data_IF_288780674255
#
_entry.id   IF_288780674255
#
_cell.length_a   1.000
_cell.length_b   1.000
_cell.length_c   1.000
_cell.angle_alpha   90.00
_cell.angle_beta   90.00
_cell.angle_gamma   90.00
#
_symmetry.space_group_name_H-M   'P 1'
#
loop_
_entity.id
_entity.type
_entity.pdbx_description
1 polymer ?
#
# COMPACT_ATOMS: atom_id res chain seq x y z
N UNK A 1 10.49 -0.98 -1.17
CA UNK A 1 10.36 0.25 -1.14
C UNK A 1 10.48 0.54 0.29
N UNK A 2 10.00 0.26 1.40
CA UNK A 2 9.82 0.65 2.31
C UNK A 2 11.33 1.25 2.74
N UNK A 3 12.07 0.00 2.92
CA UNK A 3 13.29 -0.06 3.14
C UNK A 3 14.58 1.24 2.19
N UNK A 4 13.85 1.46 1.32
CA UNK A 4 14.71 2.27 0.42
C UNK A 4 14.27 3.83 0.73
N UNK A 5 12.88 3.79 1.01
CA UNK A 5 12.14 5.66 1.74
C UNK A 5 12.51 5.31 2.80
N UNK A 6 12.58 4.80 3.79
CA UNK A 6 13.11 4.93 5.28
C UNK A 6 13.99 4.36 6.08
N UNK A 7 15.02 3.78 5.25
CA UNK A 7 16.32 3.67 5.61
C UNK A 7 16.16 2.09 6.18
N UNK A 8 17.12 1.21 6.44
CA UNK A 8 17.31 0.25 7.46
C UNK A 8 17.10 -0.04 8.37
N UNK A 9 15.77 -0.82 9.29
CA UNK A 9 16.17 -0.63 11.08
C UNK A 9 17.88 -1.15 10.78
N UNK A 10 18.54 -0.41 11.40
CA UNK A 10 19.78 -0.58 12.12
C UNK A 10 19.74 -1.81 13.03
N UNK A 11 20.09 -3.49 12.53
CA UNK A 11 20.36 -4.14 13.38
C UNK A 11 22.03 -4.22 13.41
N UNK A 12 22.61 -4.45 15.03
CA UNK A 12 23.53 -4.15 15.23
C UNK A 12 24.39 -5.59 15.07
N UNK A 13 24.98 -6.03 13.49
CA UNK A 13 25.50 -6.90 13.51
C UNK A 13 26.81 -6.65 13.08
N UNK A 14 28.10 -7.06 13.34
CA UNK A 14 29.34 -6.51 12.76
C UNK A 14 29.62 -8.72 12.04
N UNK A 15 30.00 -7.68 10.32
CA UNK A 15 31.07 -8.80 10.03
C UNK A 15 30.14 -9.64 8.94
N UNK A 16 31.29 -9.22 7.89
CA UNK A 16 31.01 -9.96 6.39
C UNK A 16 30.49 -9.09 5.17
N UNK A 17 32.17 -8.94 5.05
CA UNK A 17 32.19 -8.75 3.56
C UNK A 17 31.79 -10.10 2.71
N UNK A 18 30.79 -9.38 1.92
CA UNK A 18 30.49 -10.28 0.31
C UNK A 18 29.80 -9.33 -0.67
N UNK A 19 30.97 -9.14 -2.16
CA UNK A 19 30.18 -7.86 -2.80
C UNK A 19 29.35 -8.81 -3.84
N UNK A 20 27.81 -8.37 -3.99
CA UNK A 20 26.98 -8.62 -4.74
C UNK A 20 26.55 -7.79 -5.78
N UNK A 21 27.24 -7.54 -7.00
CA UNK A 21 27.22 -6.62 -7.92
C UNK A 21 25.85 -6.23 -8.49
N UNK A 22 25.39 -5.63 -8.12
CA UNK A 22 24.17 -4.45 -8.96
C UNK A 22 24.91 -3.07 -8.92
N UNK A 23 25.99 -2.36 -9.26
CA UNK A 23 26.17 -1.39 -10.18
C UNK A 23 24.85 -0.82 -11.39
N UNK A 24 25.15 0.68 -11.43
CA UNK A 24 24.27 1.02 -12.33
C UNK A 24 23.52 1.71 -12.11
N UNK A 25 23.46 3.03 -11.87
CA UNK A 25 22.98 4.05 -11.70
C UNK A 25 23.77 5.03 -11.01
N UNK A 26 24.95 5.86 -11.21
CA UNK A 26 25.77 6.84 -11.46
C UNK A 26 25.52 7.44 -11.39
N UNK A 27 25.17 8.57 -10.83
CA UNK A 27 25.21 9.97 -10.51
C UNK A 27 25.87 10.53 -10.07
N UNK A 28 26.96 11.05 -9.45
CA UNK A 28 27.88 11.19 -8.26
C UNK A 28 26.80 12.29 -7.94
N UNK A 29 26.84 12.25 -6.38
CA UNK A 29 27.01 13.42 -5.29
C UNK A 29 27.88 12.70 -4.27
N UNK A 30 29.01 12.69 -4.03
CA UNK A 30 29.72 12.93 -3.38
C UNK A 30 29.40 13.42 -1.85
N UNK A 31 29.37 13.28 -0.96
CA UNK A 31 29.27 13.87 -0.03
C UNK A 31 29.25 12.30 1.27
N UNK A 32 30.00 12.37 1.78
CA UNK A 32 29.97 11.10 3.32
C UNK A 32 28.69 11.43 4.34
N UNK A 33 28.62 9.94 4.35
CA UNK A 33 27.31 9.98 5.42
C UNK A 33 28.53 9.23 6.75
N UNK A 34 28.46 10.40 7.67
CA UNK A 34 29.22 10.06 8.92
C UNK A 34 28.40 11.14 9.78
N UNK A 35 26.79 10.91 10.06
CA UNK A 35 25.54 12.08 10.72
C UNK A 35 24.63 11.34 10.70
N UNK A 36 24.30 11.01 12.35
CA UNK A 36 22.81 10.88 12.37
C UNK A 36 21.71 11.80 12.41
N UNK A 37 21.92 12.73 11.47
CA UNK A 37 20.83 13.73 11.33
C UNK A 37 20.24 13.16 9.71
N UNK A 38 19.15 12.68 9.57
CA UNK A 38 17.86 12.46 8.26
C UNK A 38 17.54 13.87 8.07
N UNK A 39 18.60 13.51 6.67
CA UNK A 39 18.04 15.19 6.23
C UNK A 39 16.81 15.11 5.58
N UNK A 40 15.82 16.13 5.94
CA UNK A 40 14.21 16.27 6.40
C UNK A 40 14.19 16.87 4.58
N UNK A 41 15.19 17.09 3.66
CA UNK A 41 15.16 17.26 2.64
C UNK A 41 15.29 15.77 1.50
N UNK A 42 16.09 15.31 1.92
CA UNK A 42 15.97 13.84 0.60
C UNK A 42 14.49 13.41 1.06
N UNK A 43 13.87 12.67 -0.29
CA UNK A 43 12.22 12.18 -0.65
C UNK A 43 11.88 11.26 0.39
N UNK A 44 12.51 11.02 1.58
CA UNK A 44 12.34 10.37 2.16
C UNK A 44 11.84 10.70 3.55
N UNK A 45 12.79 11.64 4.00
CA UNK A 45 12.65 12.73 5.26
C UNK A 45 10.68 12.91 5.88
N UNK A 46 10.50 13.49 4.56
CA UNK A 46 9.19 13.92 5.08
C UNK A 46 8.34 12.64 5.19
N UNK A 47 8.28 11.62 5.01
CA UNK A 47 7.38 10.29 4.95
C UNK A 47 7.58 9.79 6.63
N UNK A 48 8.94 9.85 6.95
CA UNK A 48 9.48 9.23 7.83
C UNK A 48 9.15 10.16 8.98
N UNK A 49 9.25 11.92 9.05
CA UNK A 49 8.53 12.83 9.90
C UNK A 49 7.14 12.60 10.28
N UNK A 50 6.41 12.36 8.84
CA UNK A 50 5.05 12.07 9.61
C UNK A 50 4.53 11.14 9.99
N UNK A 51 5.25 9.89 9.86
CA UNK A 51 5.22 8.44 10.50
C UNK A 51 5.42 8.48 12.42
N UNK A 52 6.29 10.12 12.31
CA UNK A 52 6.31 9.80 13.75
C UNK A 52 5.06 10.16 14.65
N UNK A 53 3.89 10.82 14.14
CA UNK A 53 3.01 11.01 14.33
C UNK A 53 1.82 9.78 14.37
N UNK A 54 1.76 9.36 15.37
CA UNK A 54 0.61 8.02 16.12
C UNK A 54 -0.43 8.09 14.68
N UNK A 55 -1.27 9.04 14.75
CA UNK A 55 -2.58 9.29 13.81
C UNK A 55 -1.92 8.87 12.47
N UNK A 56 -1.27 9.81 11.82
CA UNK A 56 -0.81 9.63 10.13
C UNK A 56 -0.11 7.98 10.45
N UNK A 57 0.79 7.58 11.23
CA UNK A 57 1.25 6.10 11.26
C UNK A 57 -0.16 5.13 10.70
N UNK A 58 -1.32 5.12 11.91
CA UNK A 58 -2.21 4.12 11.88
C UNK A 58 -3.19 4.19 11.00
N UNK A 59 -3.34 5.64 9.88
CA UNK A 59 -4.20 5.69 8.87
C UNK A 59 -3.35 5.30 7.74
N UNK A 60 -1.57 5.20 8.00
CA UNK A 60 -0.67 4.63 6.64
C UNK A 60 -1.34 3.30 6.65
N UNK A 61 -1.23 2.55 7.69
CA UNK A 61 -0.96 1.26 7.68
C UNK A 61 -2.21 0.58 7.28
N UNK A 62 -3.67 1.11 8.21
CA UNK A 62 -4.87 0.92 7.27
C UNK A 62 -5.27 1.42 5.87
N UNK A 63 -4.47 2.23 5.22
CA UNK A 63 -4.82 2.44 4.03
C UNK A 63 -3.72 1.41 3.41
N UNK A 64 -2.76 1.17 3.64
CA UNK A 64 -2.00 0.25 2.82
C UNK A 64 -2.73 -1.05 2.62
N UNK A 65 -3.45 -1.59 3.71
CA UNK A 65 -4.02 -2.82 4.29
C UNK A 65 -5.59 -2.69 2.92
N UNK A 66 -6.43 -1.80 3.04
CA UNK A 66 -6.74 -1.85 2.21
C UNK A 66 -6.39 -1.85 0.79
N UNK A 67 -5.82 -1.00 0.49
CA UNK A 67 -5.21 -1.11 -0.89
C UNK A 67 -4.48 -2.43 -1.50
N UNK A 68 -3.53 -3.37 -0.17
CA UNK A 68 -3.62 -4.35 -1.02
C UNK A 68 -4.08 -5.40 -0.71
N UNK A 69 -5.28 -5.65 -0.26
CA UNK A 69 -6.60 -6.54 -0.31
C UNK A 69 -7.42 -5.82 -1.11
N UNK A 70 -7.28 -4.61 -1.96
CA UNK A 70 -8.61 -4.20 -3.28
C UNK A 70 -7.79 -4.20 -4.10
N UNK A 71 -6.89 -3.10 -4.75
CA UNK A 71 -6.51 -2.67 -5.63
C UNK A 71 -4.89 -2.89 -6.02
N UNK A 72 -4.11 -3.47 -4.93
CA UNK A 72 -3.21 -3.83 -5.14
C UNK A 72 -2.97 -5.55 -5.19
N UNK A 73 -3.86 -6.30 -5.33
CA UNK A 73 -3.86 -7.66 -5.95
C UNK A 73 -3.24 -8.11 -6.56
N UNK A 74 -2.90 -9.75 -6.92
CA UNK A 74 -2.20 -9.76 -8.08
C UNK A 74 -3.18 -9.94 -9.24
N UNK A 75 -4.23 -10.58 -9.55
CA UNK A 75 -5.61 -10.71 -10.18
C UNK A 75 -5.76 -9.19 -10.44
N UNK A 76 -5.96 -8.26 -9.99
CA UNK A 76 -6.42 -7.38 -10.22
C UNK A 76 -4.94 -6.22 -11.38
N UNK A 77 -4.03 -6.21 -11.06
CA UNK A 77 -2.85 -5.96 -11.87
C UNK A 77 -2.23 -6.36 -12.93
N UNK A 78 -2.81 -7.83 -12.67
CA UNK A 78 -2.69 -8.71 -13.97
C UNK A 78 -3.71 -8.34 -14.93
N UNK A 79 -5.00 -7.95 -15.04
CA UNK A 79 -5.78 -7.99 -15.96
C UNK A 79 -5.81 -6.35 -16.34
N UNK A 80 -5.64 -5.64 -15.14
CA UNK A 80 -5.31 -3.41 -15.30
C UNK A 80 -3.93 -3.94 -16.80
N UNK A 81 -2.97 -4.72 -16.61
CA UNK A 81 -1.91 -4.37 -17.00
C UNK A 81 -2.05 -4.90 -18.55
N UNK A 82 -2.60 -5.81 -18.83
CA UNK A 82 -3.31 -7.11 -19.98
C UNK A 82 -4.19 -5.95 -20.82
N UNK A 83 -5.01 -5.24 -20.07
CA UNK A 83 -5.92 -4.87 -20.66
C UNK A 83 -5.14 -3.12 -21.17
N UNK A 84 -4.43 -2.46 -20.76
CA UNK A 84 -3.22 -1.22 -20.65
C UNK A 84 -2.63 -1.72 -21.74
N UNK A 85 -1.87 -3.58 -22.30
CA UNK A 85 -0.88 -3.27 -23.34
C UNK A 85 -2.05 -3.98 -24.40
N UNK A 86 -3.29 -4.27 -24.19
CA UNK A 86 -3.82 -4.37 -25.54
C UNK A 86 -4.56 -2.94 -26.11
N UNK A 87 -4.40 -1.89 -25.50
CA UNK A 87 -4.52 -0.89 -26.38
C UNK A 87 -3.41 -0.38 -27.15
N UNK A 88 -2.19 -0.78 -27.42
CA UNK A 88 -0.90 -0.61 -27.85
C UNK A 88 -0.88 -1.31 -29.26
N UNK A 89 -1.15 -0.71 -30.41
CA UNK A 89 -0.77 -1.75 -31.25
C UNK A 89 0.44 -2.36 -32.11
N UNK A 90 0.29 -3.26 -32.25
CA UNK A 90 1.84 -4.09 -32.35
C UNK A 90 2.65 -3.12 -33.59
N UNK A 91 2.10 -2.29 -34.83
CA UNK A 91 2.54 -1.17 -35.49
C UNK A 91 3.04 -0.23 -34.88
N UNK A 92 2.76 0.45 -33.69
CA UNK A 92 3.27 1.80 -33.28
C UNK A 92 4.11 1.37 -32.19
N UNK A 93 4.51 -0.14 -31.61
CA UNK A 93 5.64 -0.87 -30.99
C UNK A 93 6.61 -0.88 -32.07
N UNK A 94 6.57 -1.53 -33.39
CA UNK A 94 7.24 -1.39 -34.49
C UNK A 94 8.19 -0.53 -34.87
N UNK A 95 7.30 0.50 -34.81
CA UNK A 95 7.34 2.08 -35.16
C UNK A 95 8.70 2.40 -33.90
N UNK A 96 7.76 2.44 -32.81
CA UNK A 96 9.15 2.28 -31.35
C UNK A 96 10.77 1.93 -31.94
N UNK A 97 10.48 0.82 -31.83
CA UNK A 97 11.77 0.03 -32.07
C UNK A 97 12.90 0.74 -33.34
N UNK A 98 11.99 0.90 -34.31
CA UNK A 98 12.81 1.03 -35.55
C UNK A 98 13.13 2.76 -35.04
N UNK A 99 12.18 3.71 -34.72
CA UNK A 99 12.85 5.04 -34.36
C UNK A 99 13.88 5.10 -33.14
N UNK A 100 13.71 4.46 -32.07
CA UNK A 100 14.67 4.27 -31.13
C UNK A 100 15.17 2.65 -30.53
N UNK A 101 16.56 2.48 -31.85
CA UNK A 101 16.99 1.01 -31.80
C UNK A 101 17.60 0.76 -30.44
N UNK A 102 16.73 0.01 -29.39
CA UNK A 102 17.93 0.04 -27.84
C UNK A 102 19.03 -0.88 -27.97
N UNK A 103 20.11 -0.70 -28.76
CA UNK A 103 21.32 -1.51 -29.54
C UNK A 103 22.09 -1.87 -28.27
N UNK A 104 22.26 -0.69 -27.09
CA UNK A 104 23.07 -0.56 -25.64
C UNK A 104 22.27 -0.93 -24.69
N UNK A 105 20.95 -0.98 -24.28
CA UNK A 105 20.21 -0.87 -23.10
C UNK A 105 19.76 -2.64 -23.06
N UNK A 106 20.22 -3.13 -21.63
CA UNK A 106 19.31 -4.67 -21.69
C UNK A 106 18.05 -4.35 -21.49
N UNK A 107 17.53 -3.02 -21.56
CA UNK A 107 16.09 -2.71 -21.21
C UNK A 107 15.17 -3.19 -22.41
N UNK A 108 14.65 -4.78 -22.94
CA UNK A 108 13.99 -5.09 -24.12
C UNK A 108 11.87 -4.58 -23.86
N UNK A 109 11.93 -4.09 -24.72
CA UNK A 109 10.20 -3.67 -24.62
C UNK A 109 9.49 -5.46 -24.57
N UNK A 110 9.00 -5.50 -23.09
CA UNK A 110 7.26 -6.52 -23.19
C UNK A 110 6.06 -6.32 -23.57
N UNK A 111 5.86 -6.84 -24.75
CA UNK A 111 4.78 -6.62 -25.12
C UNK A 111 3.48 -7.21 -24.52
N UNK A 112 3.81 -8.23 -23.67
CA UNK A 112 2.61 -9.27 -23.08
C UNK A 112 2.55 -8.24 -21.41
N UNK A 113 3.46 -7.37 -21.02
CA UNK A 113 3.25 -7.10 -19.60
C UNK A 113 3.96 -8.08 -18.49
N UNK A 114 4.53 -9.10 -18.76
CA UNK A 114 4.80 -10.30 -18.04
C UNK A 114 5.79 -9.66 -17.07
N UNK A 115 6.66 -8.92 -17.50
CA UNK A 115 7.66 -8.42 -16.37
C UNK A 115 6.89 -7.76 -15.12
N UNK A 116 6.55 -7.06 -15.32
CA UNK A 116 5.71 -6.16 -14.31
C UNK A 116 4.38 -7.19 -13.99
N UNK A 117 3.51 -8.17 -14.63
CA UNK A 117 2.67 -9.48 -13.88
C UNK A 117 3.07 -9.94 -12.61
N UNK A 118 4.58 -10.87 -13.15
CA UNK A 118 5.41 -11.27 -12.62
C UNK A 118 6.35 -10.65 -11.36
N UNK A 119 6.16 -9.56 -11.55
CA UNK A 119 6.52 -8.33 -10.25
C UNK A 119 5.45 -8.06 -9.08
N UNK A 120 4.34 -7.94 -9.89
CA UNK A 120 3.28 -8.13 -8.64
C UNK A 120 2.67 -8.75 -8.08
N UNK A 121 3.55 -10.09 -8.62
CA UNK A 121 2.49 -12.02 -8.33
C UNK A 121 3.22 -11.91 -6.64
N UNK A 122 4.55 -11.19 -6.03
CA UNK A 122 5.35 -11.23 -4.92
C UNK A 122 5.20 -10.33 -4.48
N UNK A 123 5.20 -9.07 -4.58
CA UNK A 123 5.04 -7.28 -4.33
C UNK A 123 4.70 -7.06 -3.37
N UNK A 124 2.97 -7.97 -3.31
CA UNK A 124 2.13 -7.47 -1.92
C UNK A 124 2.37 -8.20 -0.65
N UNK A 125 2.45 -9.33 -0.87
CA UNK A 125 3.53 -10.33 0.13
C UNK A 125 4.85 -9.40 1.15
N UNK A 126 5.58 -9.26 -0.52
CA UNK A 126 6.71 -8.83 0.32
C UNK A 126 6.75 -7.33 0.99
N UNK A 127 5.43 -6.52 0.80
CA UNK A 127 5.17 -5.45 1.02
C UNK A 127 4.88 -5.02 2.64
N UNK A 128 4.26 -6.26 2.35
CA UNK A 128 3.46 -6.66 3.71
C UNK A 128 4.14 -7.05 5.14
N UNK A 129 5.31 -7.66 4.81
CA UNK A 129 6.34 -8.04 5.53
C UNK A 129 7.15 -7.06 6.13
N UNK A 130 7.48 -6.47 4.91
CA UNK A 130 8.25 -5.25 5.05
C UNK A 130 7.58 -4.04 6.06
N UNK A 131 6.50 -4.33 6.29
CA UNK A 131 5.46 -3.41 6.94
C UNK A 131 5.14 -4.07 8.64
N UNK A 132 5.08 -5.30 8.53
CA UNK A 132 5.18 -5.76 9.93
C UNK A 132 6.84 -5.76 10.75
N UNK A 133 7.62 -5.78 10.14
CA UNK A 133 9.31 -5.77 10.32
C UNK A 133 9.02 -3.84 11.29
N UNK A 134 8.72 -3.11 10.24
CA UNK A 134 8.98 -1.85 10.05
C UNK A 134 7.94 -0.89 11.74
N UNK A 135 7.14 -1.87 11.68
CA UNK A 135 5.59 -1.17 12.41
C UNK A 135 5.39 -2.04 13.46
N UNK A 136 6.23 -3.52 13.53
CA UNK A 136 6.12 -4.16 14.69
C UNK A 136 4.59 -5.00 14.93
N UNK A 137 4.09 -5.14 13.76
CA UNK A 137 2.86 -5.37 13.68
C UNK A 137 2.26 -6.33 14.15
N UNK A 138 1.53 -6.89 14.57
CA UNK A 138 1.16 -8.25 15.30
C UNK A 138 0.27 -9.01 13.86
N UNK A 139 -1.14 -10.11 14.74
CA UNK A 139 -1.46 -10.89 13.88
C UNK A 139 -2.16 -10.46 12.92
N UNK A 140 -2.19 -10.97 12.03
CA UNK A 140 -3.23 -10.04 10.64
C UNK A 140 -4.62 -11.21 10.91
N UNK A 141 -5.85 -10.27 10.58
CA UNK A 141 -7.01 -11.00 10.88
C UNK A 141 -8.03 -10.30 9.95
N UNK A 142 -8.78 -11.02 9.74
CA UNK A 142 -9.94 -10.80 9.00
C UNK A 142 -11.50 -10.31 9.32
N UNK A 143 -11.71 -8.75 8.76
CA UNK A 143 -12.57 -7.78 9.55
C UNK A 143 -13.53 -7.98 8.27
N UNK A 144 -14.66 -7.44 8.21
CA UNK A 144 -16.01 -7.32 7.94
C UNK A 144 -16.51 -6.08 8.00
N UNK A 145 -16.59 -5.19 7.26
CA UNK A 145 -16.67 -4.01 7.38
C UNK A 145 -17.76 -3.66 6.57
N UNK A 146 -19.18 -3.05 6.83
CA UNK A 146 -19.99 -2.98 6.12
C UNK A 146 -21.06 -1.75 6.20
N UNK A 147 -22.61 -1.24 5.63
CA UNK A 147 -23.12 -0.32 5.41
C UNK A 147 -24.56 -1.06 5.60
N UNK A 148 -25.84 -0.70 6.08
CA UNK A 148 -27.44 -1.52 5.85
C UNK A 148 -27.71 0.20 6.25
N UNK A 149 -28.54 0.25 4.96
CA UNK A 149 -29.40 1.57 4.24
C UNK A 149 -28.49 2.56 3.13
N UNK A 150 -28.91 4.27 3.08
CA UNK A 150 -28.74 4.59 2.33
C UNK A 150 -27.17 5.49 2.85
N UNK A 151 -25.77 4.93 3.12
CA UNK A 151 -24.97 5.08 3.58
C UNK A 151 -23.90 4.68 2.82
N UNK A 152 -22.52 4.95 3.76
CA UNK A 152 -21.03 4.37 3.05
C UNK A 152 -20.10 4.06 4.61
N UNK A 153 -19.21 3.54 4.58
CA UNK A 153 -18.03 3.28 5.37
C UNK A 153 -16.75 3.63 5.06
N UNK A 154 -16.40 4.90 5.43
CA UNK A 154 -14.70 5.25 5.29
C UNK A 154 -14.09 4.42 6.50
N UNK A 155 -13.08 3.83 6.19
CA UNK A 155 -11.53 3.46 7.03
C UNK A 155 -10.59 4.50 6.84
N UNK A 156 -10.28 5.03 8.40
CA UNK A 156 -9.28 5.95 8.15
C UNK A 156 -9.36 6.98 6.78
N UNK A 157 -10.85 7.58 6.87
CA UNK A 157 -11.04 8.47 5.66
C UNK A 157 -10.71 7.85 4.56
N UNK A 158 -10.71 6.58 3.83
CA UNK A 158 -10.53 5.55 2.73
C UNK A 158 -11.90 5.13 2.89
N UNK A 159 -12.49 5.53 1.09
CA UNK A 159 -13.67 4.53 1.33
C UNK A 159 -13.52 3.45 0.92
N UNK A 160 -14.50 2.49 1.53
CA UNK A 160 -14.62 1.04 1.14
C UNK A 160 -14.93 0.97 -0.36
N UNK A 161 -14.22 -0.15 -1.01
CA UNK A 161 -14.86 -0.63 -2.74
C UNK A 161 -16.57 -0.77 -2.34
N UNK A 162 -16.73 -1.88 -1.90
CA UNK A 162 -18.17 -1.88 -1.37
C UNK A 162 -18.77 -2.12 -0.19
N UNK A 163 -20.18 -1.83 0.24
CA UNK A 163 -20.60 -1.55 1.45
C UNK A 163 -20.87 -3.05 2.03
N UNK A 164 -20.17 -3.78 1.75
CA UNK A 164 -20.07 -4.87 2.50
C UNK A 164 -18.62 -5.56 2.19
N UNK A 165 -17.42 -5.41 2.36
CA UNK A 165 -16.20 -5.23 2.71
C UNK A 165 -15.13 -6.20 3.30
N UNK A 166 -14.78 -7.15 2.97
CA UNK A 166 -13.91 -7.90 3.82
C UNK A 166 -12.39 -7.49 3.54
N UNK A 167 -11.44 -6.82 4.61
CA UNK A 167 -10.09 -6.57 4.46
C UNK A 167 -9.57 -7.41 5.35
N UNK A 168 -7.97 -7.55 5.74
CA UNK A 168 -7.53 -7.82 6.51
C UNK A 168 -6.75 -6.45 6.76
N UNK A 169 -6.69 -6.68 8.46
CA UNK A 169 -6.14 -5.66 9.41
C UNK A 169 -4.82 -6.26 10.54
N UNK A 170 -4.30 -5.51 11.23
CA UNK A 170 -3.24 -5.63 12.07
C UNK A 170 -4.39 -5.59 13.58
N UNK A 171 -3.96 -6.77 14.49
CA UNK A 171 -4.83 -6.46 15.90
C UNK A 171 -3.99 -5.26 16.70
N UNK A 172 -3.03 -4.76 16.52
CA UNK A 172 -2.69 -4.10 17.33
C UNK A 172 -2.59 -2.56 16.59
N UNK A 173 -3.43 -2.53 15.28
CA UNK A 173 -3.73 -1.21 14.41
C UNK A 173 -4.93 -0.96 14.82
N UNK A 174 -5.71 0.03 15.42
CA UNK A 174 -6.62 0.34 15.55
C UNK A 174 -7.41 1.16 14.15
N UNK A 175 -8.59 0.84 14.28
CA UNK A 175 -9.56 1.11 12.96
C UNK A 175 -10.12 2.76 13.20
N UNK A 176 -10.23 3.55 12.71
CA UNK A 176 -11.25 4.82 12.72
C UNK A 176 -12.12 4.80 11.61
N UNK A 177 -13.45 4.01 12.24
CA UNK A 177 -14.79 4.05 11.07
C UNK A 177 -15.56 5.20 10.72
N UNK A 178 -16.04 5.81 9.36
CA UNK A 178 -16.75 6.94 9.47
C UNK A 178 -17.81 6.48 8.81
N UNK A 179 -18.84 6.26 9.64
CA UNK A 179 -20.05 6.73 8.68
C UNK A 179 -20.52 7.87 7.70
N UNK A 180 -20.63 7.91 6.94
CA UNK A 180 -21.04 8.41 5.82
C UNK A 180 -22.61 8.57 5.06
N UNK A 181 -23.73 8.97 5.54
CA UNK A 181 -24.76 8.99 4.80
C UNK A 181 -25.12 9.59 3.76
N UNK A 182 -25.91 9.16 2.79
CA UNK A 182 -26.28 9.63 1.40
C UNK A 182 -27.82 10.57 1.62
N UNK A 183 -27.50 11.24 0.53
CA UNK A 183 -28.20 12.58 0.34
C UNK A 183 -30.18 11.98 1.01
N UNK A 184 -30.64 12.30 2.27
CA UNK A 184 -31.65 12.20 2.86
C UNK A 184 -31.66 10.93 3.46
N UNK A 185 -30.59 10.37 4.10
CA UNK A 185 -30.24 9.15 5.34
C UNK A 185 -29.89 10.00 6.37
N UNK A 186 -30.09 9.13 7.77
CA UNK A 186 -29.33 9.73 8.61
C UNK A 186 -28.45 8.40 9.45
N UNK A 187 -27.24 8.72 9.86
CA UNK A 187 -26.81 7.13 11.07
C UNK A 187 -27.54 7.27 11.86
N UNK A 188 -27.82 6.04 12.26
CA UNK A 188 -28.45 5.68 13.52
C UNK A 188 -27.45 5.21 14.65
N UNK A 189 -26.33 4.29 14.15
CA UNK A 189 -25.06 3.66 15.01
C UNK A 189 -24.77 2.82 14.31
N UNK A 190 -23.74 2.17 14.85
CA UNK A 190 -23.12 0.85 14.73
C UNK A 190 -23.93 -0.60 15.30
N UNK A 191 -23.69 -1.57 14.59
CA UNK A 191 -23.99 -3.09 14.71
C UNK A 191 -23.48 -3.44 15.97
N UNK A 192 -22.75 -2.98 16.78
CA UNK A 192 -21.94 -3.17 18.25
C UNK A 192 -22.63 -2.37 19.32
N UNK A 193 -23.45 -1.61 18.92
CA UNK A 193 -24.73 -0.24 19.28
C UNK A 193 -23.37 1.15 19.57
N UNK A 194 -22.75 1.02 19.40
CA UNK A 194 -22.09 2.33 19.68
C UNK A 194 -22.79 3.56 18.63
N UNK A 195 -23.01 5.01 18.74
CA UNK A 195 -23.62 6.10 18.15
C UNK A 195 -22.79 6.92 17.98
N UNK A 196 -21.06 6.71 18.36
CA UNK A 196 -20.32 7.72 17.51
C UNK A 196 -19.97 7.57 16.63
N UNK A 197 -19.55 8.47 15.90
CA UNK A 197 -18.99 8.58 14.33
C UNK A 197 -18.09 9.72 14.29
N UNK A 198 -16.93 9.80 14.19
CA UNK A 198 -15.78 8.22 13.48
C UNK A 198 -15.83 7.95 14.96
N UNK A 199 -16.16 6.35 15.00
CA UNK A 199 -16.22 5.00 15.56
C UNK A 199 -14.69 4.64 15.54
N UNK A 200 -14.04 4.46 16.65
CA UNK A 200 -13.04 3.98 16.59
C UNK A 200 -13.20 2.13 17.71
N UNK A 201 -12.25 0.96 16.49
CA UNK A 201 -12.60 -0.54 16.77
C UNK A 201 -11.06 -0.86 16.42
N UNK A 202 -10.57 -1.77 17.72
CA UNK A 202 -9.49 -2.90 17.61
C UNK A 202 -9.70 -3.82 16.57
N UNK A 203 -9.69 -4.30 15.46
CA UNK A 203 -9.64 -5.42 14.82
C UNK A 203 -8.95 -6.94 15.24
N UNK A 204 -10.51 -7.49 15.50
CA UNK A 204 -10.47 -9.01 15.69
C UNK A 204 -10.80 -10.10 14.80
N UNK A 205 -10.46 -11.27 15.22
CA UNK A 205 -10.21 -12.30 14.25
C UNK A 205 -11.77 -12.40 14.17
N UNK A 206 -12.46 -12.68 12.81
CA UNK A 206 -14.29 -12.43 12.26
C UNK A 206 -14.93 -11.51 12.47
N UNK A 207 -14.68 -10.20 13.15
CA UNK A 207 -15.23 -9.27 13.82
C UNK A 207 -16.04 -8.73 12.10
N UNK A 208 -17.09 -8.59 12.36
CA UNK A 208 -17.97 -7.89 11.60
C UNK A 208 -18.98 -6.32 12.21
N UNK A 209 -18.67 -5.71 11.43
CA UNK A 209 -19.11 -4.41 11.83
C UNK A 209 -20.07 -3.45 10.75
N UNK A 210 -21.00 -2.75 11.23
CA UNK A 210 -22.18 -2.24 10.24
C UNK A 210 -22.49 -1.21 10.41
N UNK A 211 -22.20 -0.38 9.87
CA UNK A 211 -23.17 1.20 9.92
C UNK A 211 -24.44 1.03 9.28
N UNK A 212 -25.38 1.52 10.39
CA UNK A 212 -26.97 1.91 10.37
C UNK A 212 -27.28 2.73 9.79
N UNK A 213 -28.22 3.08 8.57
CA UNK A 213 -28.95 4.33 7.65
C UNK A 213 -29.78 4.12 7.69
N UNK A 214 -30.75 5.03 8.31
CA UNK A 214 -32.52 5.41 8.01
C UNK A 214 -32.55 6.55 7.02
#
# INVERSE_FOLDING_TARGET
MFTWVLGAKQTSNQGGNNGGMWGGFGGGFGGGFGGTSVDSRAPGGMLKKLLENPDFKRLFINNACILLNSYLTYEKVQSTVQSMMATIPSSEQQRDEQRWPRNQSNFKWDPTGNTLIAFAKNRGEKLKQEMVERFDLENEVSVTIGASGNGSVQVDGMKLPSNNYQCKFFTNNELQLTAVASAGAVFTGWSDGSTENPHKVTPTAGMTITAQFR
#
